data_IF_002688646889
#
_entry.id   IF_002688646889
#
_cell.length_a   1.000
_cell.length_b   1.000
_cell.length_c   1.000
_cell.angle_alpha   90.00
_cell.angle_beta   90.00
_cell.angle_gamma   90.00
#
_symmetry.space_group_name_H-M   'P 1'
#
loop_
_entity.id
_entity.type
_entity.pdbx_description
1 polymer ?
#
# COMPACT_ATOMS: atom_id res chain seq x y z
N UNK A 1 11.50 -24.35 15.90
CA UNK A 1 12.53 -25.17 16.89
C UNK A 1 13.54 -24.11 17.43
N UNK A 2 14.29 -23.97 18.67
CA UNK A 2 14.87 -23.09 19.03
C UNK A 2 16.34 -23.59 18.91
N UNK A 3 16.74 -22.67 18.27
CA UNK A 3 18.43 -22.78 18.10
C UNK A 3 18.95 -22.63 19.01
N UNK A 4 19.90 -23.90 19.31
CA UNK A 4 21.07 -23.63 20.48
C UNK A 4 22.52 -23.28 20.21
N UNK A 5 22.88 -22.47 21.02
CA UNK A 5 24.08 -21.84 20.12
C UNK A 5 25.08 -21.75 21.30
N UNK A 6 26.71 -22.24 21.00
CA UNK A 6 27.81 -22.14 22.56
C UNK A 6 28.64 -21.22 21.85
N UNK A 7 28.20 -20.51 21.35
CA UNK A 7 29.81 -19.35 20.79
C UNK A 7 30.19 -18.41 21.85
N UNK A 8 31.20 -17.79 22.04
CA UNK A 8 31.63 -17.15 22.49
C UNK A 8 30.93 -15.95 23.57
N UNK A 9 29.60 -15.33 22.67
CA UNK A 9 29.21 -14.57 23.39
C UNK A 9 28.18 -15.13 24.34
N UNK A 10 27.65 -16.21 23.73
CA UNK A 10 26.60 -16.71 25.03
C UNK A 10 26.83 -17.48 26.02
N UNK A 11 28.36 -17.33 26.36
CA UNK A 11 29.09 -18.00 27.44
C UNK A 11 29.16 -17.05 28.02
N UNK A 12 29.63 -15.64 27.51
CA UNK A 12 30.10 -14.03 28.42
C UNK A 12 28.23 -14.30 28.77
N UNK A 13 26.96 -13.89 27.74
CA UNK A 13 25.97 -13.57 28.24
C UNK A 13 24.95 -14.65 28.85
N UNK A 14 25.40 -15.93 29.69
CA UNK A 14 25.14 -16.96 30.04
C UNK A 14 23.55 -17.72 29.28
N UNK A 15 24.10 -17.67 27.73
CA UNK A 15 22.60 -17.71 27.35
C UNK A 15 22.84 -19.35 26.91
N UNK A 16 21.65 -20.44 26.24
CA UNK A 16 21.77 -21.27 25.88
C UNK A 16 20.65 -21.15 25.26
N UNK A 17 20.22 -20.33 24.37
CA UNK A 17 18.95 -20.25 22.72
C UNK A 17 19.16 -18.91 22.51
N UNK A 18 19.35 -19.01 21.45
CA UNK A 18 19.56 -17.68 19.98
C UNK A 18 18.40 -17.36 20.02
N UNK A 19 18.83 -15.82 20.34
CA UNK A 19 17.23 -14.83 20.02
C UNK A 19 18.19 -13.42 19.01
N UNK A 20 18.00 -13.82 17.95
CA UNK A 20 18.14 -12.40 16.88
C UNK A 20 17.78 -10.94 17.58
N UNK A 21 16.58 -10.87 17.67
CA UNK A 21 16.23 -9.81 18.73
C UNK A 21 16.86 -9.03 19.51
N UNK A 22 17.68 -10.31 20.70
CA UNK A 22 18.66 -9.84 21.86
C UNK A 22 19.50 -9.09 21.19
N UNK A 23 20.42 -10.08 19.94
CA UNK A 23 21.57 -9.44 19.29
C UNK A 23 21.66 -8.04 18.89
N UNK A 24 20.56 -7.63 17.70
CA UNK A 24 20.10 -6.66 17.62
C UNK A 24 20.58 -5.28 18.36
N UNK A 25 19.27 -5.41 19.59
CA UNK A 25 19.09 -4.82 20.78
C UNK A 25 20.58 -4.60 21.39
N UNK A 26 21.24 -5.80 21.66
CA UNK A 26 22.98 -5.50 22.51
C UNK A 26 23.44 -4.88 21.35
N UNK A 27 23.53 -5.20 20.11
CA UNK A 27 24.36 -4.27 19.61
C UNK A 27 24.28 -2.99 19.05
N UNK A 28 23.06 -2.40 19.06
CA UNK A 28 22.83 -0.96 18.85
C UNK A 28 22.97 -0.19 19.94
N UNK A 29 22.44 -0.91 21.60
CA UNK A 29 22.96 -0.58 22.65
C UNK A 29 24.17 -0.10 22.83
N UNK A 30 25.39 -1.02 22.16
CA UNK A 30 26.82 -0.69 22.56
C UNK A 30 27.07 0.87 21.47
N UNK A 31 25.96 0.34 20.19
CA UNK A 31 26.81 1.01 19.38
C UNK A 31 26.30 2.70 20.02
N UNK A 32 25.26 2.66 20.99
CA UNK A 32 24.66 4.33 21.37
C UNK A 32 25.55 4.37 22.40
N UNK A 33 26.59 3.66 23.07
CA UNK A 33 27.29 4.05 24.68
C UNK A 33 28.84 3.58 24.10
N UNK A 34 28.97 3.06 23.23
CA UNK A 34 29.99 3.29 22.79
C UNK A 34 30.73 3.40 21.75
N UNK A 35 32.26 3.96 21.17
CA UNK A 35 32.97 4.76 20.36
C UNK A 35 33.69 3.60 19.71
N UNK A 36 33.33 2.41 19.73
CA UNK A 36 34.23 0.92 19.30
C UNK A 36 33.35 0.27 18.44
N UNK A 37 31.59 0.72 18.42
CA UNK A 37 30.84 0.43 17.91
C UNK A 37 30.63 0.96 16.29
N UNK A 38 30.23 0.22 15.16
CA UNK A 38 29.77 1.18 14.39
C UNK A 38 28.83 0.30 13.60
N UNK A 39 27.34 1.76 13.62
CA UNK A 39 26.12 1.03 13.24
C UNK A 39 26.11 0.39 12.07
N UNK A 40 27.05 0.95 11.19
CA UNK A 40 26.65 -0.10 9.64
C UNK A 40 27.23 -1.70 9.78
N UNK A 41 28.07 -1.72 10.51
CA UNK A 41 28.61 -3.27 10.72
C UNK A 41 27.51 -4.72 11.99
N UNK A 42 26.46 -4.27 11.66
CA UNK A 42 25.57 -5.54 12.41
C UNK A 42 25.63 -6.39 11.28
N UNK A 43 25.21 -6.36 9.62
CA UNK A 43 25.06 -7.50 9.38
C UNK A 43 26.84 -8.36 8.45
N UNK A 44 27.77 -7.11 9.34
CA UNK A 44 28.87 -7.86 9.46
C UNK A 44 29.31 -9.14 9.79
N UNK A 45 30.17 -10.59 9.04
CA UNK A 45 30.78 -11.51 9.81
C UNK A 45 31.40 -11.66 10.80
N UNK A 46 31.35 -12.26 12.04
CA UNK A 46 31.73 -11.82 13.46
C UNK A 46 31.63 -10.41 14.62
N UNK A 47 29.95 -10.56 14.08
CA UNK A 47 29.51 -8.96 14.77
C UNK A 47 29.12 -10.10 16.66
N UNK A 48 28.50 -11.11 16.39
CA UNK A 48 28.30 -11.42 18.02
C UNK A 48 29.83 -11.68 18.69
N UNK A 49 31.41 -12.35 17.72
CA UNK A 49 32.38 -12.27 18.13
C UNK A 49 33.04 -10.94 18.74
N UNK A 50 32.63 -10.15 18.13
CA UNK A 50 33.00 -8.42 18.55
C UNK A 50 32.23 -8.04 19.43
N UNK A 51 31.01 -8.21 19.74
CA UNK A 51 30.65 -8.30 21.68
C UNK A 51 31.02 -9.03 22.15
N UNK A 52 31.00 -10.27 22.15
CA UNK A 52 31.90 -11.32 22.79
C UNK A 52 33.17 -10.53 23.59
N UNK A 53 34.05 -10.61 22.76
CA UNK A 53 35.04 -9.78 23.15
C UNK A 53 35.56 -8.34 23.70
N UNK A 54 34.61 -7.50 23.52
CA UNK A 54 33.93 -6.29 24.39
C UNK A 54 33.76 -6.55 25.66
N UNK A 55 32.87 -7.56 25.58
CA UNK A 55 32.07 -7.51 27.10
C UNK A 55 33.12 -8.68 27.66
N UNK A 56 34.02 -9.99 27.43
CA UNK A 56 34.27 -10.87 28.10
C UNK A 56 35.13 -9.80 29.24
N UNK A 57 35.79 -8.87 28.99
CA UNK A 57 36.56 -7.93 30.17
C UNK A 57 35.52 -7.43 31.02
N UNK A 58 34.44 -7.08 30.98
CA UNK A 58 33.59 -6.49 31.65
C UNK A 58 32.54 -6.93 32.12
N UNK A 59 32.63 -8.13 33.05
CA UNK A 59 31.48 -8.48 33.84
C UNK A 59 30.71 -8.05 34.43
N UNK A 60 30.87 -6.62 35.29
CA UNK A 60 29.86 -5.65 35.61
C UNK A 60 28.94 -5.10 34.80
N UNK A 61 29.07 -4.44 33.70
CA UNK A 61 28.61 -4.16 32.46
C UNK A 61 27.36 -5.59 31.93
N UNK A 62 28.07 -6.51 31.74
CA UNK A 62 27.22 -7.44 31.60
C UNK A 62 26.03 -8.04 32.32
N UNK A 63 26.20 -7.61 33.27
CA UNK A 63 25.11 -7.86 34.84
C UNK A 63 24.56 -6.45 34.64
N UNK A 64 24.86 -5.50 34.32
CA UNK A 64 24.00 -3.96 33.85
C UNK A 64 23.06 -4.47 32.71
N UNK A 65 23.78 -5.22 31.62
CA UNK A 65 22.89 -4.98 30.15
C UNK A 65 21.93 -6.14 30.32
N UNK A 66 22.43 -6.83 31.20
CA UNK A 66 20.94 -8.26 31.80
C UNK A 66 19.35 -7.57 32.35
N UNK A 67 20.05 -6.52 32.96
CA UNK A 67 18.99 -6.26 33.64
C UNK A 67 18.21 -4.94 33.45
N UNK A 68 19.18 -4.37 32.06
CA UNK A 68 18.04 -3.07 31.39
C UNK A 68 17.86 -3.77 30.40
N UNK A 69 18.11 -4.84 30.09
CA UNK A 69 16.93 -5.83 28.78
C UNK A 69 16.00 -6.03 29.42
N UNK A 70 15.80 -7.01 30.71
CA UNK A 70 14.87 -6.89 31.49
C UNK A 70 13.85 -6.45 31.48
N UNK A 71 14.45 -5.13 31.71
CA UNK A 71 13.47 -3.62 32.66
C UNK A 71 13.06 -2.92 31.40
N UNK A 72 13.33 -3.10 29.86
CA UNK A 72 13.22 -2.40 28.73
C UNK A 72 12.89 -3.00 27.73
N UNK A 73 13.13 -4.71 27.12
CA UNK A 73 12.55 -5.44 26.18
C UNK A 73 10.89 -5.24 26.18
N UNK A 74 9.96 -4.95 25.48
CA UNK A 74 9.01 -5.57 25.43
C UNK A 74 8.78 -6.58 25.15
N UNK A 75 7.35 -7.32 25.47
CA UNK A 75 7.14 -8.83 24.97
C UNK A 75 6.63 -8.72 23.67
N UNK A 76 7.24 -10.28 22.95
CA UNK A 76 6.74 -10.20 21.90
C UNK A 76 5.47 -9.74 21.08
N UNK A 77 4.10 -10.70 22.27
CA UNK A 77 2.90 -9.93 22.02
C UNK A 77 2.64 -8.60 21.70
N UNK A 78 3.18 -7.32 22.23
CA UNK A 78 2.73 -6.25 22.53
C UNK A 78 3.29 -5.76 21.17
N UNK A 79 4.61 -6.24 19.92
CA UNK A 79 4.78 -5.72 19.34
C UNK A 79 4.44 -6.36 17.87
N UNK A 80 3.59 -7.71 18.00
CA UNK A 80 3.49 -8.27 16.63
C UNK A 80 2.42 -8.00 15.79
N UNK A 81 2.01 -6.91 16.13
CA UNK A 81 0.67 -6.09 15.10
C UNK A 81 1.81 -5.04 14.49
N UNK A 82 2.79 -4.64 15.10
CA UNK A 82 3.59 -3.91 14.54
C UNK A 82 4.42 -3.95 12.92
N UNK A 83 4.28 -5.56 12.69
CA UNK A 83 4.95 -6.47 11.82
C UNK A 83 4.10 -7.69 10.91
N UNK A 84 2.67 -7.10 11.40
CA UNK A 84 1.50 -7.73 10.44
C UNK A 84 1.55 -7.60 8.85
N UNK A 85 1.91 -6.30 8.03
CA UNK A 85 1.76 -6.21 7.17
C UNK A 85 3.40 -5.07 7.39
N UNK A 86 3.47 -5.17 4.99
CA UNK A 86 4.92 -4.09 5.14
C UNK A 86 3.93 -2.43 5.60
N UNK A 87 2.96 -2.56 5.06
CA UNK A 87 2.24 -0.82 5.57
C UNK A 87 1.96 -0.93 7.13
N UNK A 88 1.87 -2.01 8.00
CA UNK A 88 2.04 -2.02 9.33
C UNK A 88 3.42 -1.30 10.05
N UNK A 89 4.41 -2.18 9.01
CA UNK A 89 5.53 -1.77 9.63
C UNK A 89 6.71 -0.55 9.28
N UNK A 90 5.94 0.22 8.16
CA UNK A 90 6.02 1.06 7.06
C UNK A 90 5.51 2.35 8.22
N UNK A 91 3.85 2.28 8.77
CA UNK A 91 2.81 3.51 9.68
C UNK A 91 3.80 3.14 10.97
N UNK A 92 4.11 1.99 11.32
CA UNK A 92 4.69 1.91 12.55
C UNK A 92 6.41 2.61 13.24
N UNK A 93 6.92 2.39 12.12
CA UNK A 93 8.52 2.96 12.08
C UNK A 93 8.55 4.35 11.83
N UNK A 94 7.73 5.22 10.87
CA UNK A 94 7.27 6.58 11.34
C UNK A 94 6.61 7.02 12.96
N UNK A 95 5.89 6.18 13.07
CA UNK A 95 5.33 6.89 14.63
C UNK A 95 6.03 6.31 15.73
N UNK A 96 6.63 5.53 15.83
CA UNK A 96 8.06 4.75 16.52
C UNK A 96 9.08 6.05 17.03
N UNK A 97 9.38 6.80 15.04
CA UNK A 97 10.65 7.18 15.22
C UNK A 97 10.24 9.26 15.73
N UNK A 98 8.79 9.65 15.81
CA UNK A 98 8.23 10.85 15.85
C UNK A 98 8.26 10.92 17.64
N UNK A 99 7.37 9.52 17.86
CA UNK A 99 7.12 9.28 19.48
C UNK A 99 8.28 9.49 19.83
N UNK A 100 9.38 8.90 20.17
CA UNK A 100 11.13 8.62 20.83
C UNK A 100 11.99 9.75 20.17
N UNK A 101 11.57 10.67 19.46
CA UNK A 101 12.89 11.65 19.04
C UNK A 101 13.80 11.36 17.70
N UNK A 102 13.60 10.34 17.62
CA UNK A 102 14.29 9.91 16.81
C UNK A 102 14.68 10.11 15.40
N UNK A 103 13.74 11.30 14.74
CA UNK A 103 13.60 11.76 13.39
C UNK A 103 14.44 12.42 13.19
N UNK A 104 15.46 13.29 13.96
CA UNK A 104 16.62 13.88 14.21
C UNK A 104 17.83 13.21 13.86
N UNK A 105 17.75 11.99 13.86
CA UNK A 105 19.47 11.40 14.57
C UNK A 105 19.77 10.51 13.64
N UNK A 106 21.12 10.40 13.41
CA UNK A 106 22.17 10.00 12.42
C UNK A 106 22.38 9.05 13.01
N UNK A 107 21.65 8.07 13.44
CA UNK A 107 21.38 6.34 14.01
C UNK A 107 20.73 5.35 12.62
N UNK A 108 22.29 5.61 12.00
CA UNK A 108 22.10 4.38 10.72
C UNK A 108 22.30 3.13 11.76
N UNK A 109 20.57 2.74 11.43
CA UNK A 109 20.32 0.96 11.60
C UNK A 109 20.50 0.70 10.09
N UNK A 110 21.42 -0.69 10.10
CA UNK A 110 21.45 -1.67 8.56
C UNK A 110 20.50 -2.34 8.77
N UNK A 111 19.10 -2.44 9.48
CA UNK A 111 18.37 -2.55 9.74
C UNK A 111 17.03 -2.33 8.55
N UNK A 112 16.18 -3.82 8.28
CA UNK A 112 15.19 -3.14 6.69
C UNK A 112 14.18 -3.77 7.65
N UNK A 113 12.83 -3.54 7.13
CA UNK A 113 11.84 -4.57 6.95
C UNK A 113 11.04 -4.48 8.75
N UNK A 114 10.92 -5.99 9.19
CA UNK A 114 10.36 -5.54 10.83
C UNK A 114 10.70 -5.30 11.62
N UNK A 115 12.45 -5.74 11.32
CA UNK A 115 13.57 -5.47 12.53
C UNK A 115 13.46 -4.34 12.57
N UNK A 116 13.66 -3.28 12.04
CA UNK A 116 14.06 -1.98 12.12
C UNK A 116 12.93 -0.96 13.32
N UNK A 117 11.65 -1.10 12.72
CA UNK A 117 10.99 -0.58 14.08
C UNK A 117 10.89 -1.45 15.15
N UNK A 118 11.26 -2.55 15.64
CA UNK A 118 11.78 -3.10 16.97
C UNK A 118 12.56 -2.59 16.98
N UNK A 119 13.96 -2.29 16.43
CA UNK A 119 15.58 -1.60 16.91
C UNK A 119 15.28 -0.48 17.46
N UNK A 120 14.66 0.17 16.90
CA UNK A 120 14.50 1.61 17.35
C UNK A 120 13.10 1.73 19.08
N UNK A 121 12.53 0.61 19.00
CA UNK A 121 11.72 1.20 20.41
C UNK A 121 12.55 0.22 21.01
N UNK A 122 13.25 -0.24 21.01
CA UNK A 122 14.34 -1.71 22.04
C UNK A 122 15.17 -0.64 22.52
N UNK A 123 15.96 0.33 22.11
CA UNK A 123 17.40 1.12 22.23
C UNK A 123 16.61 2.10 22.94
N UNK A 124 15.28 2.33 22.79
CA UNK A 124 15.05 3.89 23.49
C UNK A 124 14.79 3.63 25.20
N UNK A 125 15.50 4.57 25.88
CA UNK A 125 15.64 4.55 27.12
C UNK A 125 15.07 4.93 28.26
N UNK A 126 13.34 3.62 27.94
CA UNK A 126 12.75 4.04 28.43
C UNK A 126 11.94 3.10 29.33
N UNK A 127 11.46 2.66 30.27
CA UNK A 127 11.25 1.69 30.48
C UNK A 127 10.02 0.90 30.28
N UNK A 128 9.59 -0.81 30.40
CA UNK A 128 8.99 -1.23 29.85
C UNK A 128 7.14 -0.95 30.05
N UNK A 129 7.14 -0.34 31.02
CA UNK A 129 5.88 0.11 30.98
C UNK A 129 5.43 1.64 30.15
N UNK A 130 6.20 2.36 30.21
CA UNK A 130 6.40 3.45 29.21
C UNK A 130 6.41 3.17 27.65
N UNK A 131 7.04 1.97 27.14
CA UNK A 131 7.16 1.56 25.46
C UNK A 131 5.74 1.10 25.56
N UNK A 132 5.66 0.18 26.56
CA UNK A 132 4.23 -0.83 26.56
C UNK A 132 3.13 0.25 26.90
N UNK A 133 2.83 1.37 27.25
CA UNK A 133 1.96 2.30 26.98
C UNK A 133 2.08 3.19 25.38
N UNK A 134 3.01 3.41 24.93
CA UNK A 134 3.45 3.91 23.76
C UNK A 134 2.66 3.08 22.84
N UNK A 135 3.21 1.82 22.81
CA UNK A 135 2.63 0.49 21.82
C UNK A 135 1.40 0.62 22.03
N UNK A 136 0.66 0.23 22.78
CA UNK A 136 -1.50 0.59 22.71
C UNK A 136 -1.95 1.73 22.46
N UNK A 137 -0.91 2.68 22.83
CA UNK A 137 -1.80 3.92 21.86
C UNK A 137 -1.33 4.38 20.14
N UNK A 138 -0.17 3.64 19.97
CA UNK A 138 -0.03 3.36 18.51
C UNK A 138 -1.00 2.27 18.18
N UNK A 139 -0.99 0.95 18.49
CA UNK A 139 -2.38 -0.13 17.77
C UNK A 139 -3.20 0.83 18.20
N UNK A 140 -3.90 1.43 18.59
CA UNK A 140 -5.46 1.82 18.61
C UNK A 140 -5.31 2.89 17.36
N UNK A 141 -4.18 4.07 17.67
CA UNK A 141 -4.38 5.15 16.07
C UNK A 141 -4.43 4.16 15.18
N UNK A 142 -3.18 3.09 14.97
CA UNK A 142 -3.07 1.90 13.64
C UNK A 142 -4.77 1.54 13.19
N UNK A 143 -5.36 0.95 14.67
CA UNK A 143 -6.71 0.44 14.44
C UNK A 143 -8.06 1.41 13.52
N UNK A 144 -7.66 2.78 14.35
CA UNK A 144 -8.32 3.76 13.87
C UNK A 144 -8.21 4.48 12.49
N UNK A 145 -6.74 4.22 12.12
CA UNK A 145 -6.24 4.31 10.97
C UNK A 145 -7.10 3.82 9.88
N UNK A 146 -6.80 2.17 10.39
CA UNK A 146 -7.79 1.73 8.93
C UNK A 146 -8.57 1.56 8.74
N UNK A 147 -9.56 1.64 10.15
CA UNK A 147 -11.51 1.74 9.61
C UNK A 147 -11.75 3.27 8.96
N UNK A 148 -10.69 4.30 8.49
CA UNK A 148 -10.65 4.83 7.63
C UNK A 148 -10.52 4.55 5.77
N UNK A 149 -9.98 3.66 5.87
CA UNK A 149 -9.70 2.99 4.55
C UNK A 149 -11.02 2.36 3.34
N UNK A 150 -12.14 2.91 4.23
CA UNK A 150 -13.03 2.89 3.27
C UNK A 150 -13.22 3.56 2.43
N UNK A 151 -12.84 4.23 2.53
CA UNK A 151 -12.57 5.48 1.33
C UNK A 151 -11.68 4.67 -0.09
N UNK A 152 -11.01 4.44 0.20
CA UNK A 152 -9.94 3.27 -0.64
C UNK A 152 -10.82 2.17 -1.50
N UNK A 153 -11.64 1.31 -0.43
CA UNK A 153 -11.78 -0.02 -0.87
C UNK A 153 -12.15 -0.28 -2.55
N UNK A 154 -12.95 1.24 -3.30
CA UNK A 154 -12.68 0.81 -4.59
C UNK A 154 -11.67 0.20 -5.65
N UNK A 155 -10.56 0.92 -4.82
CA UNK A 155 -9.54 0.53 -5.30
C UNK A 155 -9.09 -1.15 -5.47
N UNK A 156 -9.48 -1.95 -4.43
CA UNK A 156 -9.31 -2.88 -3.84
C UNK A 156 -9.54 -4.51 -4.94
N UNK A 157 -10.19 -3.67 -5.85
CA UNK A 157 -11.31 -5.05 -7.00
C UNK A 157 -10.32 -5.19 -8.27
N UNK A 158 -9.13 -4.36 -8.62
CA UNK A 158 -8.65 -4.21 -9.93
C UNK A 158 -7.11 -3.65 -9.44
N UNK A 159 -6.15 -4.45 -9.82
CA UNK A 159 -4.81 -3.77 -10.03
C UNK A 159 -4.46 -2.56 -10.57
N UNK A 160 -5.09 -2.35 -11.88
CA UNK A 160 -5.21 -1.52 -12.96
C UNK A 160 -5.71 0.00 -12.37
N UNK A 161 -6.31 -0.02 -11.18
CA UNK A 161 -7.05 0.85 -10.35
C UNK A 161 -6.14 1.78 -9.91
N UNK A 162 -5.52 0.97 -9.23
CA UNK A 162 -4.12 1.70 -8.21
C UNK A 162 -3.23 2.41 -9.23
N UNK A 163 -2.31 1.33 -10.69
CA UNK A 163 -1.68 2.15 -11.60
C UNK A 163 -2.65 2.80 -12.11
N UNK A 164 -3.35 2.84 -12.34
CA UNK A 164 -4.13 4.31 -12.89
C UNK A 164 -4.01 5.52 -11.94
N UNK A 165 -4.40 5.33 -10.70
CA UNK A 165 -4.09 6.25 -9.65
C UNK A 165 -3.01 6.60 -9.63
N UNK A 166 -1.98 6.28 -9.66
CA UNK A 166 -0.18 6.44 -9.89
C UNK A 166 -0.30 7.00 -11.09
N UNK A 167 -0.30 6.68 -12.11
CA UNK A 167 -0.61 7.89 -13.41
C UNK A 167 -0.87 9.11 -13.06
N UNK A 168 -2.58 9.20 -13.03
CA UNK A 168 -2.81 10.59 -12.34
C UNK A 168 -2.57 11.54 -10.87
N UNK A 169 -1.91 10.64 -10.16
CA UNK A 169 -0.84 11.46 -9.17
C UNK A 169 0.05 12.28 -9.76
N UNK A 170 1.10 10.85 -10.48
CA UNK A 170 2.32 12.09 -10.93
C UNK A 170 2.04 13.20 -12.02
N UNK A 171 1.11 13.18 -12.30
CA UNK A 171 0.49 14.09 -13.52
C UNK A 171 -0.07 15.75 -12.57
N UNK A 172 -0.94 15.16 -11.80
CA UNK A 172 -1.65 16.22 -10.78
C UNK A 172 -1.25 16.57 -9.71
N UNK A 173 0.20 15.81 -9.23
CA UNK A 173 0.43 16.12 -7.87
C UNK A 173 1.72 15.43 -7.77
N UNK A 174 3.12 15.91 -9.41
CA UNK A 174 4.10 15.35 -8.92
C UNK A 174 4.87 15.69 -7.82
N UNK A 175 4.94 17.18 -6.83
CA UNK A 175 5.62 17.30 -5.96
C UNK A 175 5.10 16.07 -4.64
N UNK A 176 4.48 15.43 -4.77
CA UNK A 176 3.90 14.66 -3.17
C UNK A 176 4.24 12.78 -3.93
N UNK A 177 4.59 13.27 -5.87
CA UNK A 177 5.07 11.45 -5.63
C UNK A 177 6.95 11.84 -6.16
N UNK A 178 7.46 12.69 -5.49
CA UNK A 178 8.85 12.97 -5.40
C UNK A 178 9.69 11.70 -4.33
N UNK A 179 10.14 10.77 -4.96
CA UNK A 179 10.25 9.70 -4.01
C UNK A 179 9.66 8.55 -3.98
N UNK A 180 8.69 8.46 -4.47
CA UNK A 180 7.59 7.24 -4.24
C UNK A 180 7.89 6.56 -5.56
N UNK A 181 7.39 4.75 -5.62
CA UNK A 181 7.15 4.11 -6.89
C UNK A 181 5.87 3.92 -6.93
N UNK A 182 5.87 3.73 -8.32
CA UNK A 182 4.33 3.19 -8.79
C UNK A 182 3.99 2.29 -8.09
N UNK A 183 2.27 2.30 -7.89
CA UNK A 183 1.38 1.77 -7.18
C UNK A 183 1.31 0.29 -7.98
N UNK A 184 2.02 -0.53 -7.55
CA UNK A 184 1.58 -2.32 -8.43
C UNK A 184 0.16 -2.88 -7.45
N UNK A 185 0.21 -2.55 -6.07
CA UNK A 185 -0.63 -3.11 -5.40
C UNK A 185 -2.13 -2.07 -4.45
N UNK A 186 -2.59 -2.66 -4.24
CA UNK A 186 -3.93 -1.75 -3.52
C UNK A 186 -3.14 -1.35 -1.82
N UNK A 187 -2.24 -2.45 -1.95
CA UNK A 187 -0.82 -1.77 -0.18
C UNK A 187 -0.08 -0.50 -0.52
N UNK A 188 0.34 -0.52 -1.83
CA UNK A 188 1.14 0.47 -2.37
C UNK A 188 0.52 2.17 -2.57
N UNK A 189 -0.96 1.73 -2.70
CA UNK A 189 -1.46 3.59 -2.88
C UNK A 189 -1.98 3.63 -1.62
N UNK A 190 -2.29 2.78 -0.41
CA UNK A 190 -2.67 3.39 1.15
C UNK A 190 -1.25 3.57 1.60
N UNK A 191 -0.15 2.96 1.69
CA UNK A 191 1.11 3.51 1.98
C UNK A 191 1.35 4.83 1.23
N UNK A 192 1.07 5.18 0.60
CA UNK A 192 1.08 6.35 -0.04
C UNK A 192 0.39 7.36 0.38
N UNK A 193 -0.97 7.62 0.66
CA UNK A 193 -1.73 8.16 1.08
C UNK A 193 -1.49 8.46 2.93
N UNK A 194 -0.48 7.43 3.03
CA UNK A 194 -0.43 7.68 4.43
C UNK A 194 0.74 7.99 5.07
N UNK A 195 1.35 8.12 4.14
CA UNK A 195 2.39 9.40 4.10
C UNK A 195 2.18 10.94 3.57
N UNK A 196 1.65 10.89 2.57
CA UNK A 196 1.18 12.11 1.79
C UNK A 196 0.01 12.94 3.28
N UNK A 197 1.02 14.03 3.08
CA UNK A 197 0.40 14.93 4.03
C UNK A 197 -0.81 16.02 3.51
N UNK A 198 -1.93 15.22 2.98
CA UNK A 198 -2.81 15.43 2.69
C UNK A 198 -4.13 15.41 3.33
N UNK A 199 -5.17 16.43 3.94
CA UNK A 199 -6.05 16.17 4.26
C UNK A 199 -7.33 15.77 3.71
N UNK A 200 -8.05 15.27 4.56
CA UNK A 200 -9.11 14.32 4.70
C UNK A 200 -9.96 14.78 3.28
N UNK A 201 -10.23 16.16 3.12
CA UNK A 201 -11.11 16.67 1.46
C UNK A 201 -10.34 16.42 0.32
N UNK A 202 -8.89 17.11 0.56
CA UNK A 202 -7.86 16.38 -0.48
C UNK A 202 -7.79 15.16 -0.99
N UNK A 203 -7.55 14.26 0.30
CA UNK A 203 -8.27 12.56 -0.01
C UNK A 203 -9.05 12.35 -1.06
N UNK A 204 -10.34 12.64 -0.52
CA UNK A 204 -11.86 12.30 -1.04
C UNK A 204 -12.27 13.22 -2.44
N UNK A 205 -11.34 14.06 -2.33
CA UNK A 205 -11.12 15.12 -3.97
C UNK A 205 -10.44 14.49 -4.89
N UNK A 206 -9.09 14.06 -4.48
CA UNK A 206 -7.64 12.74 -5.69
C UNK A 206 -8.78 12.23 -5.91
N UNK A 207 -9.23 10.97 -5.01
CA UNK A 207 -10.11 9.63 -5.40
C UNK A 207 -10.96 9.94 -6.37
N UNK A 208 -12.04 11.02 -5.98
CA UNK A 208 -13.26 11.10 -6.80
C UNK A 208 -12.74 11.42 -8.11
N UNK A 209 -11.92 12.14 -8.32
CA UNK A 209 -11.13 12.86 -9.95
C UNK A 209 -10.78 11.34 -10.52
N UNK A 210 -9.91 10.26 -9.96
CA UNK A 210 -8.79 9.56 -9.85
C UNK A 210 -10.76 8.15 -10.64
N UNK A 211 -11.14 8.35 -9.72
CA UNK A 211 -12.26 7.03 -10.40
C UNK A 211 -13.61 7.94 -11.22
N UNK A 212 -13.76 9.07 -11.87
CA UNK A 212 -14.24 9.61 -12.55
C UNK A 212 -13.48 9.64 -13.83
N UNK A 213 -12.12 9.57 -13.70
CA UNK A 213 -10.81 9.75 -14.80
C UNK A 213 -11.34 7.98 -15.38
N UNK A 214 -11.19 7.13 -14.11
CA UNK A 214 -10.96 6.02 -14.97
C UNK A 214 -12.16 5.49 -15.41
N UNK A 215 -13.50 5.75 -14.96
CA UNK A 215 -14.64 5.40 -15.62
C UNK A 215 -14.50 6.12 -17.08
N UNK A 216 -14.17 7.33 -17.28
CA UNK A 216 -13.75 7.78 -18.92
C UNK A 216 -12.66 7.00 -19.64
N UNK A 217 -11.97 6.23 -18.92
CA UNK A 217 -11.13 5.40 -19.82
C UNK A 217 -11.66 4.40 -20.40
N UNK A 218 -12.05 3.75 -19.24
CA UNK A 218 -12.90 2.51 -19.18
C UNK A 218 -13.96 2.71 -20.73
N UNK A 219 -14.79 3.23 -20.53
CA UNK A 219 -15.94 4.54 -21.20
C UNK A 219 -15.31 4.13 -23.13
N UNK A 220 -14.31 5.43 -22.97
CA UNK A 220 -13.50 5.31 -24.23
C UNK A 220 -12.85 3.99 -25.01
N UNK A 221 -12.65 3.25 -23.74
CA UNK A 221 -11.68 1.75 -24.34
C UNK A 221 -13.06 0.94 -24.60
N UNK A 222 -14.72 0.77 -24.20
CA UNK A 222 -15.46 0.03 -24.61
C UNK A 222 -16.31 0.62 -26.03
N UNK A 223 -15.84 1.80 -26.40
CA UNK A 223 -16.03 2.65 -27.75
C UNK A 223 -15.00 2.54 -29.12
N UNK A 224 -13.93 1.61 -28.35
CA UNK A 224 -13.15 1.16 -29.33
C UNK A 224 -13.88 0.13 -30.47
N UNK A 225 -13.74 0.79 -31.72
CA UNK A 225 -14.22 0.26 -32.99
C UNK A 225 -15.80 0.41 -33.08
N UNK A 226 -16.66 1.47 -32.27
CA UNK A 226 -17.57 2.27 -32.47
C UNK A 226 -18.01 3.22 -32.22
N UNK A 227 -18.24 3.82 -33.08
CA UNK A 227 -18.64 5.72 -33.59
C UNK A 227 -20.54 6.18 -33.35
N UNK A 228 -20.14 7.04 -32.57
CA UNK A 228 -21.47 7.15 -32.00
C UNK A 228 -22.00 8.27 -33.01
N UNK A 229 -23.28 7.66 -33.81
CA UNK A 229 -23.84 8.81 -35.30
C UNK A 229 -25.59 9.30 -34.05
N UNK A 230 -25.95 10.48 -34.30
CA UNK A 230 -26.81 11.34 -33.89
C UNK A 230 -27.98 11.04 -35.05
N UNK A 231 -28.95 10.51 -34.74
CA UNK A 231 -29.89 10.44 -35.68
C UNK A 231 -31.20 11.39 -35.88
N UNK A 232 -31.52 12.05 -36.63
CA UNK A 232 -32.69 13.20 -36.47
C UNK A 232 -34.17 11.96 -37.54
N UNK A 233 -34.75 11.59 -36.79
CA UNK A 233 -36.08 10.19 -37.01
C UNK A 233 -36.93 11.04 -36.67
N UNK A 234 -38.41 10.93 -37.54
CA UNK A 234 -39.62 10.96 -37.02
C UNK A 234 -39.94 10.27 -36.14
N UNK A 235 -41.08 11.06 -35.15
CA UNK A 235 -41.81 10.45 -33.68
C UNK A 235 -42.29 9.38 -33.82
N UNK A 236 -43.35 8.97 -35.50
CA UNK A 236 -43.20 7.69 -35.85
C UNK A 236 -42.72 6.91 -36.04
N UNK A 237 -41.01 6.85 -36.58
CA UNK A 237 -40.45 6.24 -36.57
C UNK A 237 -39.55 5.75 -35.16
N UNK A 238 -39.28 6.75 -34.13
CA UNK A 238 -38.91 6.46 -32.84
C UNK A 238 -39.71 5.32 -32.16
N UNK A 239 -41.20 5.37 -32.45
CA UNK A 239 -41.99 4.74 -31.73
C UNK A 239 -41.94 3.17 -32.59
N UNK A 240 -41.76 2.90 -33.68
CA UNK A 240 -41.85 1.79 -34.69
C UNK A 240 -40.13 1.35 -34.58
N UNK A 241 -39.40 2.00 -33.68
CA UNK A 241 -37.97 1.74 -33.68
C UNK A 241 -38.46 1.09 -31.71
N UNK A 242 -38.89 1.19 -30.99
CA UNK A 242 -38.97 1.04 -29.37
C UNK A 242 -40.12 -0.01 -29.89
N UNK A 243 -41.28 0.15 -30.36
CA UNK A 243 -41.89 -1.52 -30.35
C UNK A 243 -41.01 -2.97 -31.11
N UNK A 244 -40.31 -2.56 -32.22
CA UNK A 244 -39.49 -3.72 -32.09
C UNK A 244 -38.43 -4.25 -31.85
N UNK A 245 -37.43 -3.12 -31.01
CA UNK A 245 -36.99 -3.49 -29.54
C UNK A 245 -36.83 -4.16 -28.98
N UNK A 246 -38.05 -3.69 -28.62
CA UNK A 246 -38.60 -4.62 -27.55
C UNK A 246 -39.20 -6.15 -27.26
N UNK A 247 -40.16 -6.21 -28.83
CA UNK A 247 -40.82 -7.35 -29.54
C UNK A 247 -39.21 -8.41 -29.64
N UNK A 248 -37.90 -7.98 -29.56
CA UNK A 248 -36.48 -8.97 -30.08
C UNK A 248 -35.88 -8.89 -28.86
N UNK A 249 -36.07 -8.00 -27.61
CA UNK A 249 -35.57 -8.13 -26.28
C UNK A 249 -34.12 -7.37 -26.43
N UNK A 250 -33.96 -6.47 -27.66
CA UNK A 250 -32.89 -6.16 -28.31
C UNK A 250 -32.64 -4.53 -27.59
N UNK A 251 -31.44 -3.95 -27.70
CA UNK A 251 -31.24 -2.39 -27.44
C UNK A 251 -31.57 -1.40 -29.08
N UNK A 252 -31.66 -0.31 -29.11
CA UNK A 252 -32.12 0.04 -30.36
C UNK A 252 -31.18 0.11 -31.49
N UNK A 253 -29.72 0.88 -30.50
CA UNK A 253 -28.87 0.28 -31.66
C UNK A 253 -28.39 -0.85 -32.00
N UNK A 254 -28.44 -2.27 -31.38
CA UNK A 254 -28.65 -3.28 -31.79
C UNK A 254 -29.66 -3.38 -32.97
N UNK A 255 -30.56 -3.28 -32.93
CA UNK A 255 -31.54 -3.47 -34.49
C UNK A 255 -31.08 -2.47 -35.40
N UNK A 256 -30.69 -1.41 -35.00
CA UNK A 256 -29.95 -0.53 -36.21
C UNK A 256 -29.33 -0.88 -36.62
N UNK A 257 -28.24 -1.55 -36.15
CA UNK A 257 -26.83 -2.37 -36.86
C UNK A 257 -28.06 -3.57 -37.51
N UNK A 258 -28.45 -4.45 -37.19
CA UNK A 258 -28.56 -5.72 -37.66
C UNK A 258 -29.76 -5.26 -39.10
N UNK A 259 -30.64 -3.94 -39.23
CA UNK A 259 -31.10 -3.95 -40.13
C UNK A 259 -30.32 -3.33 -41.73
N UNK A 260 -29.31 -1.95 -41.10
CA UNK A 260 -28.02 -2.14 -41.65
C UNK A 260 -27.37 -2.83 -42.27
N UNK A 261 -27.29 -4.14 -41.59
CA UNK A 261 -26.30 -5.20 -41.99
C UNK A 261 -27.12 -5.87 -42.87
N UNK A 262 -28.46 -5.92 -42.88
CA UNK A 262 -29.51 -6.94 -43.67
C UNK A 262 -29.35 -6.42 -44.82
N UNK A 263 -29.47 -4.78 -45.01
CA UNK A 263 -29.70 -4.49 -46.13
C UNK A 263 -28.59 -3.84 -46.81
N UNK A 264 -27.16 -4.14 -46.41
CA UNK A 264 -26.03 -4.07 -47.36
C UNK A 264 -25.81 -5.55 -47.55
N UNK A 265 -26.18 -6.45 -46.89
CA UNK A 265 -26.23 -7.68 -47.45
C UNK A 265 -27.37 -7.86 -48.43
N UNK A 266 -28.32 -7.88 -48.54
CA UNK A 266 -29.53 -8.19 -49.48
C UNK A 266 -29.77 -7.47 -50.15
N UNK A 267 -29.73 -5.69 -49.95
CA UNK A 267 -30.02 -4.66 -50.72
C UNK A 267 -31.42 -4.61 -51.59
N UNK A 268 -32.67 -5.22 -51.32
CA UNK A 268 -33.61 -5.48 -51.23
C UNK A 268 -34.66 -4.47 -50.79
N UNK A 269 -34.36 -4.00 -49.86
CA UNK A 269 -35.55 -3.35 -49.12
C UNK A 269 -35.81 -1.99 -49.36
N UNK A 270 -34.79 -1.41 -49.43
CA UNK A 270 -34.61 0.31 -49.87
C UNK A 270 -35.11 0.71 -51.30
N UNK A 271 -33.91 -0.39 -52.15
CA UNK A 271 -34.94 -0.01 -53.79
C UNK A 271 -35.93 -0.37 -53.94
N UNK A 272 -36.79 -1.70 -53.46
CA UNK A 272 -38.28 -1.65 -53.74
C UNK A 272 -38.97 -0.62 -53.23
N UNK A 273 -38.43 0.23 -51.96
CA UNK A 273 -39.34 1.19 -51.31
C UNK A 273 -39.51 2.33 -51.94
N UNK A 274 -38.08 2.88 -52.56
CA UNK A 274 -37.94 3.56 -53.73
C UNK A 274 -38.47 3.92 -54.71
N UNK A 275 -38.60 2.64 -55.77
CA UNK A 275 -39.52 2.26 -56.82
C UNK A 275 -40.58 2.42 -56.49
N UNK A 276 -41.44 1.94 -55.38
CA UNK A 276 -42.68 2.11 -54.95
C UNK A 276 -43.25 3.63 -54.65
N UNK A 277 -42.12 4.13 -53.87
CA UNK A 277 -42.47 5.53 -54.15
C UNK A 277 -42.63 6.33 -55.23
N UNK A 278 -41.83 6.55 -56.57
CA UNK A 278 -41.64 6.78 -57.78
C UNK A 278 -42.74 6.74 -58.21
N UNK A 279 -43.18 5.36 -58.10
CA UNK A 279 -44.55 5.14 -59.02
C UNK A 279 -45.36 5.67 -58.66
N UNK A 280 -46.08 5.76 -57.25
CA UNK A 280 -46.84 6.76 -56.75
C UNK A 280 -47.16 8.20 -56.89
N UNK A 281 -45.68 8.62 -57.30
CA UNK A 281 -45.96 10.24 -57.51
C UNK A 281 -45.60 10.46 -59.24
N UNK A 282 -45.83 9.44 -59.89
CA UNK A 282 -46.21 9.28 -61.37
C UNK A 282 -47.67 9.50 -61.82
#
# INVERSE_FOLDING_TARGET
MAIHIEDELSKVLGETEYNNRYDIWLWYTLVFYETTFNSNAYLDTGMREKMASYLRNKPSRVNELLKERHKQLVHKKDIEWVIESRRAIEWATREIQISTDHNQLNYYFDLTEKDFPIAILDVWQRDITQKTALLRSLEQRWKSHKANDKVYAWFKDEDQKSEFAWDWLLKNSYVSTLGSTPFNTFEDLLIFFDKANYSREQKELYIGKIKKGWTQKKYRENLNGKAQYNFVLSDKAIVSLEELASRYEISRARLLEILIEMEAEKNDHIPEKIRTAQLLKS
#
